data_IF_949867967340
#
_entry.id   IF_949867967340
#
_cell.length_a   1.000
_cell.length_b   1.000
_cell.length_c   1.000
_cell.angle_alpha   90.00
_cell.angle_beta   90.00
_cell.angle_gamma   90.00
#
_symmetry.space_group_name_H-M   'P 1'
#
loop_
_entity.id
_entity.type
_entity.pdbx_description
1 polymer ?
#
# COMPACT_ATOMS: atom_id res chain seq x y z
N UNK A 1 61.94 -11.33 -33.12
CA UNK A 1 61.44 -10.83 -31.67
C UNK A 1 60.52 -9.53 -32.63
N UNK A 2 59.45 -9.34 -31.66
CA UNK A 2 58.63 -8.38 -31.77
C UNK A 2 57.61 -8.92 -32.37
N UNK A 3 56.27 -9.43 -31.82
CA UNK A 3 55.02 -9.83 -32.44
C UNK A 3 54.18 -10.80 -31.23
N UNK A 4 54.52 -10.29 -29.83
CA UNK A 4 53.53 -10.79 -28.54
C UNK A 4 53.20 -9.50 -27.78
N UNK A 5 53.64 -8.32 -28.07
CA UNK A 5 53.26 -7.31 -27.65
C UNK A 5 51.74 -6.51 -27.54
N UNK A 6 50.75 -7.18 -28.63
CA UNK A 6 49.53 -6.96 -28.50
C UNK A 6 48.45 -7.27 -28.13
N UNK A 7 48.91 -8.67 -27.62
CA UNK A 7 47.58 -9.75 -27.24
C UNK A 7 47.74 -9.55 -25.75
N UNK A 8 48.85 -9.16 -24.96
CA UNK A 8 48.85 -9.14 -23.66
C UNK A 8 47.98 -7.39 -23.57
N UNK A 9 48.05 -6.70 -23.68
CA UNK A 9 47.34 -4.85 -24.24
C UNK A 9 46.00 -5.52 -24.17
N UNK A 10 45.36 -6.25 -25.01
CA UNK A 10 44.17 -6.69 -25.03
C UNK A 10 43.58 -7.52 -24.04
N UNK A 11 44.54 -8.16 -23.21
CA UNK A 11 43.38 -9.14 -22.21
C UNK A 11 43.89 -8.26 -20.74
N UNK A 12 44.54 -7.17 -20.68
CA UNK A 12 44.54 -5.70 -19.37
C UNK A 12 43.53 -5.42 -19.57
N UNK A 13 42.82 -4.96 -21.14
CA UNK A 13 41.94 -4.32 -21.16
C UNK A 13 40.13 -4.73 -21.11
N UNK A 14 40.54 -6.09 -21.04
CA UNK A 14 39.18 -7.21 -21.07
C UNK A 14 39.17 -7.37 -19.40
N UNK A 15 40.41 -7.53 -18.81
CA UNK A 15 40.70 -7.65 -17.39
C UNK A 15 39.99 -6.35 -16.46
N UNK A 16 40.59 -4.95 -16.64
CA UNK A 16 40.11 -3.65 -16.07
C UNK A 16 38.49 -3.89 -16.69
N UNK A 17 37.62 -4.04 -17.71
CA UNK A 17 36.52 -4.23 -17.76
C UNK A 17 35.41 -5.26 -17.37
N UNK A 18 36.60 -6.14 -16.96
CA UNK A 18 35.43 -7.19 -15.93
C UNK A 18 36.06 -7.09 -13.95
N UNK A 19 36.60 -5.90 -13.88
CA UNK A 19 36.56 -5.54 -12.08
C UNK A 19 35.60 -4.20 -11.84
N UNK A 20 34.71 -4.14 -12.69
CA UNK A 20 33.32 -3.03 -12.53
C UNK A 20 32.17 -3.23 -12.50
N UNK A 21 32.06 -4.88 -12.31
CA UNK A 21 30.80 -5.08 -12.21
C UNK A 21 30.78 -6.07 -10.45
N UNK A 22 31.52 -5.11 -10.00
CA UNK A 22 31.52 -5.32 -8.26
C UNK A 22 31.25 -3.80 -7.66
N UNK A 23 29.87 -3.31 -8.55
CA UNK A 23 28.91 -2.62 -7.85
C UNK A 23 28.45 -3.94 -7.12
N UNK A 24 28.64 -4.00 -5.93
CA UNK A 24 27.92 -4.81 -4.69
C UNK A 24 26.61 -3.67 -4.60
N UNK A 25 25.71 -4.51 -4.31
CA UNK A 25 24.20 -4.01 -4.12
C UNK A 25 24.18 -2.72 -3.28
N UNK A 26 24.47 -1.83 -3.70
CA UNK A 26 24.01 -0.73 -2.60
C UNK A 26 22.47 -1.22 -2.04
N UNK A 27 22.43 -1.26 -0.90
CA UNK A 27 21.54 -1.15 0.00
C UNK A 27 20.89 0.14 -0.93
N UNK A 28 19.54 -0.30 -1.47
CA UNK A 28 19.21 1.81 -2.32
C UNK A 28 18.90 2.60 -1.06
N UNK A 29 20.16 3.59 -1.18
CA UNK A 29 20.32 4.44 -0.22
C UNK A 29 19.02 5.02 -0.24
N UNK A 30 19.14 6.13 1.31
CA UNK A 30 17.90 6.98 1.57
C UNK A 30 18.35 8.11 1.60
N UNK A 31 18.41 9.42 1.09
CA UNK A 31 18.88 10.36 1.68
C UNK A 31 17.85 11.24 2.76
N UNK A 32 18.29 11.68 3.71
CA UNK A 32 17.36 12.42 4.64
C UNK A 32 17.71 13.51 4.79
N UNK A 33 16.96 14.57 4.86
CA UNK A 33 16.64 15.96 5.47
C UNK A 33 16.07 16.15 6.77
N UNK A 34 16.77 17.05 7.92
CA UNK A 34 16.20 18.05 8.54
C UNK A 34 15.95 18.69 8.77
N UNK A 35 15.30 19.93 8.57
CA UNK A 35 15.27 21.47 8.30
C UNK A 35 15.65 21.53 9.53
N UNK A 36 17.05 22.74 9.93
CA UNK A 36 17.51 23.42 11.10
C UNK A 36 18.37 24.28 10.52
N UNK A 37 17.58 25.79 10.56
CA UNK A 37 18.27 26.90 9.98
C UNK A 37 18.02 27.48 11.37
N UNK A 38 18.90 29.13 10.69
CA UNK A 38 19.07 30.05 11.67
C UNK A 38 17.70 30.94 11.43
N UNK A 39 16.66 30.32 10.41
CA UNK A 39 15.36 31.10 10.31
C UNK A 39 13.95 30.54 10.91
N UNK A 40 13.03 31.05 10.39
CA UNK A 40 11.71 29.86 10.63
C UNK A 40 11.67 28.64 9.92
N UNK A 41 13.01 28.86 8.67
CA UNK A 41 12.98 27.76 8.03
C UNK A 41 13.70 27.55 6.65
N UNK A 42 13.74 26.31 5.91
CA UNK A 42 14.49 26.16 4.60
C UNK A 42 13.32 26.20 3.48
N UNK A 43 13.71 27.48 2.52
CA UNK A 43 12.69 27.62 1.44
C UNK A 43 13.43 26.53 0.51
N UNK A 44 11.82 25.99 -0.04
CA UNK A 44 11.79 24.98 -1.22
C UNK A 44 11.28 25.37 -2.41
N UNK A 45 11.54 25.17 -3.39
CA UNK A 45 11.53 25.17 -5.57
C UNK A 45 10.46 24.62 -5.53
N UNK A 46 10.06 24.90 -6.60
CA UNK A 46 8.77 24.21 -7.85
C UNK A 46 9.94 23.87 -8.91
N UNK A 47 10.67 23.72 -8.79
CA UNK A 47 11.84 23.34 -9.62
C UNK A 47 13.61 23.13 -9.54
N UNK A 48 14.39 21.94 -9.58
CA UNK A 48 15.79 22.16 -9.63
C UNK A 48 16.46 23.70 -9.48
N UNK A 49 16.00 24.29 -10.73
CA UNK A 49 16.13 25.43 -11.27
C UNK A 49 16.64 26.40 -10.31
N UNK A 50 15.25 26.40 -9.29
CA UNK A 50 14.99 27.32 -8.44
C UNK A 50 14.63 28.63 -9.04
N UNK A 51 13.84 28.84 -10.06
CA UNK A 51 13.27 30.44 -10.82
C UNK A 51 12.14 30.29 -9.51
N UNK A 52 11.62 29.58 -8.67
CA UNK A 52 10.26 30.36 -8.54
C UNK A 52 10.07 29.47 -7.13
N UNK A 53 10.48 30.30 -5.97
CA UNK A 53 9.94 29.54 -4.51
C UNK A 53 8.69 29.20 -4.13
N UNK A 54 8.43 27.79 -3.92
CA UNK A 54 7.19 27.59 -3.64
C UNK A 54 6.85 27.53 -2.66
N UNK A 55 7.73 27.92 -1.21
CA UNK A 55 7.32 27.86 -0.08
C UNK A 55 8.31 27.56 1.13
N UNK A 56 8.07 27.43 2.40
CA UNK A 56 9.54 27.17 3.43
C UNK A 56 8.63 25.81 3.85
N UNK A 57 9.89 25.14 4.43
CA UNK A 57 9.70 24.05 5.21
C UNK A 57 10.27 24.36 6.24
N UNK A 58 9.48 24.30 7.49
CA UNK A 58 9.82 24.50 8.72
C UNK A 58 11.08 24.02 9.40
N UNK A 59 11.62 24.62 10.39
CA UNK A 59 12.76 24.05 11.23
C UNK A 59 11.70 22.81 11.96
N UNK A 60 12.65 21.87 12.18
CA UNK A 60 12.12 20.45 13.07
C UNK A 60 11.47 19.45 11.74
N UNK A 61 11.13 19.65 10.84
CA UNK A 61 10.52 19.10 9.59
C UNK A 61 11.63 18.35 9.13
N UNK A 62 11.05 16.79 9.61
CA UNK A 62 12.48 16.05 8.62
C UNK A 62 11.81 14.72 7.72
N UNK A 63 12.69 14.63 6.48
CA UNK A 63 11.79 13.79 5.66
C UNK A 63 12.84 13.40 4.97
N UNK A 64 12.87 12.23 3.90
CA UNK A 64 13.42 11.72 2.92
C UNK A 64 13.35 12.44 1.27
N UNK A 65 14.56 12.54 0.94
CA UNK A 65 15.07 13.79 -0.33
C UNK A 65 15.36 11.99 -1.62
N UNK A 66 14.88 13.05 -2.82
CA UNK A 66 15.64 12.40 -3.85
C UNK A 66 17.46 11.97 -3.57
N UNK A 67 17.45 10.75 -4.44
CA UNK A 67 18.81 10.09 -4.10
C UNK A 67 19.63 11.06 -4.65
N UNK A 68 19.59 11.91 -6.14
CA UNK A 68 20.10 12.38 -6.85
C UNK A 68 20.41 13.80 -6.68
N UNK A 69 21.49 14.56 -6.95
CA UNK A 69 21.00 15.72 -6.71
C UNK A 69 21.47 16.60 -8.07
N UNK A 70 20.14 17.77 -8.28
CA UNK A 70 20.19 18.39 -9.47
C UNK A 70 20.06 20.00 -9.26
N UNK A 71 21.03 20.76 -9.59
CA UNK A 71 21.20 21.92 -9.59
C UNK A 71 21.53 22.27 -8.12
N UNK A 72 22.48 21.17 -7.04
CA UNK A 72 22.54 22.11 -5.53
C UNK A 72 21.33 21.28 -5.17
N UNK A 73 20.88 20.67 -5.08
CA UNK A 73 19.03 20.41 -4.51
C UNK A 73 18.38 19.04 -5.20
N UNK A 74 17.72 18.42 -3.95
CA UNK A 74 17.15 17.17 -4.18
C UNK A 74 15.60 17.56 -3.95
N UNK A 75 14.89 16.95 -5.05
CA UNK A 75 13.60 16.59 -4.31
C UNK A 75 13.20 16.09 -3.52
N UNK A 76 11.81 16.63 -2.74
CA UNK A 76 11.30 16.16 -1.83
C UNK A 76 9.62 16.27 -2.04
N UNK A 77 9.55 15.02 -1.61
CA UNK A 77 8.06 14.58 -2.22
C UNK A 77 6.95 14.84 -0.27
N UNK A 78 6.37 16.06 -1.49
CA UNK A 78 5.41 16.01 -0.16
C UNK A 78 4.01 15.36 -0.45
N UNK A 79 3.56 15.38 -1.17
CA UNK A 79 2.55 14.32 -1.30
C UNK A 79 2.49 13.66 -2.54
N UNK A 80 1.61 12.54 -3.64
CA UNK A 80 1.92 12.02 -4.66
C UNK A 80 1.61 13.02 -5.61
N UNK A 81 1.08 13.94 -5.57
CA UNK A 81 0.93 15.12 -6.50
C UNK A 81 1.47 15.97 -6.68
N UNK A 82 2.41 16.75 -5.48
CA UNK A 82 3.44 17.54 -5.10
C UNK A 82 4.49 17.03 -4.91
N UNK A 83 5.92 17.65 -5.63
CA UNK A 83 7.10 17.38 -5.72
C UNK A 83 7.25 18.67 -5.99
N UNK A 84 8.76 19.48 -4.52
CA UNK A 84 9.18 20.37 -4.28
C UNK A 84 11.26 20.23 -4.59
N UNK A 85 11.76 20.88 -4.52
CA UNK A 85 12.94 20.82 -4.52
C UNK A 85 13.92 21.55 -3.19
N UNK A 86 14.81 21.61 -2.11
CA UNK A 86 15.39 21.68 -1.22
C UNK A 86 16.35 21.44 -1.64
N UNK A 87 17.39 22.54 -1.29
CA UNK A 87 19.10 22.46 -0.88
C UNK A 87 19.43 21.64 0.59
N UNK A 88 19.69 20.86 0.14
CA UNK A 88 19.84 20.09 1.75
C UNK A 88 20.54 20.74 2.69
N UNK A 89 21.68 21.30 1.87
CA UNK A 89 23.52 21.76 2.86
C UNK A 89 22.93 23.16 3.45
N UNK A 90 22.08 24.24 2.77
CA UNK A 90 21.20 25.31 3.24
C UNK A 90 20.35 25.10 4.68
N UNK A 91 19.58 23.86 4.30
CA UNK A 91 18.59 23.47 5.03
C UNK A 91 19.02 23.18 6.39
N UNK A 92 19.96 22.42 6.71
CA UNK A 92 20.85 21.98 7.81
C UNK A 92 21.95 22.58 8.53
N UNK A 93 21.79 23.94 7.86
CA UNK A 93 23.13 24.74 7.91
C UNK A 93 23.39 25.08 10.11
N UNK A 94 21.98 24.78 10.36
CA UNK A 94 22.63 24.50 11.84
C UNK A 94 22.46 23.19 12.56
N UNK A 95 21.94 22.57 11.83
CA UNK A 95 22.39 21.22 12.76
C UNK A 95 23.12 20.68 12.94
N UNK A 96 23.59 20.16 14.65
CA UNK A 96 24.41 20.20 15.25
C UNK A 96 25.57 18.99 14.66
N UNK A 97 26.70 18.76 14.57
CA UNK A 97 27.44 17.51 14.40
C UNK A 97 27.41 16.73 15.33
N UNK A 98 26.34 15.96 16.10
CA UNK A 98 26.39 15.20 17.34
C UNK A 98 26.64 13.50 17.28
N UNK A 99 27.32 12.86 17.46
CA UNK A 99 28.32 11.34 16.96
C UNK A 99 27.34 10.62 18.59
N UNK A 100 26.81 11.40 19.63
CA UNK A 100 26.11 10.82 21.05
C UNK A 100 24.81 10.74 20.57
N UNK A 101 24.58 9.77 20.83
CA UNK A 101 22.75 9.79 21.23
C UNK A 101 22.16 10.87 21.74
N UNK A 102 22.60 10.41 23.69
CA UNK A 102 21.56 11.04 24.80
C UNK A 102 22.46 12.91 24.40
N UNK A 103 23.15 13.11 23.90
CA UNK A 103 23.17 14.58 23.30
C UNK A 103 22.82 14.66 22.09
N UNK A 104 22.85 14.76 21.28
CA UNK A 104 21.41 15.03 20.04
C UNK A 104 19.99 14.78 21.08
N UNK A 105 19.35 13.84 22.02
CA UNK A 105 18.16 14.15 22.29
C UNK A 105 18.24 15.16 23.40
N UNK A 106 19.01 15.84 24.13
CA UNK A 106 19.48 16.89 25.08
C UNK A 106 19.31 17.89 24.44
N UNK A 107 19.68 18.50 23.37
CA UNK A 107 20.01 19.26 22.50
C UNK A 107 18.16 19.14 21.45
N UNK A 108 17.93 18.07 20.97
CA UNK A 108 16.61 18.74 20.19
C UNK A 108 15.79 18.51 21.34
N UNK A 109 15.56 18.27 22.24
CA UNK A 109 14.32 18.60 23.79
C UNK A 109 14.96 20.25 23.85
N UNK A 110 15.77 20.81 23.71
CA UNK A 110 15.55 22.59 24.08
C UNK A 110 15.42 23.01 22.89
N UNK A 111 15.72 22.60 21.67
CA UNK A 111 15.69 23.49 20.51
C UNK A 111 14.22 23.56 20.09
N UNK A 112 13.47 24.46 20.11
CA UNK A 112 12.11 24.90 19.33
C UNK A 112 12.19 24.05 17.67
N UNK A 113 11.15 23.88 17.34
CA UNK A 113 10.71 23.69 15.94
C UNK A 113 10.03 25.07 15.27
N UNK A 114 9.82 24.99 14.47
CA UNK A 114 8.89 25.55 13.36
C UNK A 114 7.57 25.12 13.48
N UNK A 115 8.08 24.05 13.42
CA UNK A 115 6.63 22.61 13.00
C UNK A 115 6.24 22.97 14.53
N UNK A 116 4.52 23.10 14.26
CA UNK A 116 3.60 22.64 15.53
C UNK A 116 2.63 22.09 15.20
N UNK A 117 1.76 21.67 16.57
CA UNK A 117 0.21 20.97 16.53
C UNK A 117 -0.48 22.10 15.95
N UNK A 118 -1.26 22.15 15.20
CA UNK A 118 -2.62 23.06 14.40
C UNK A 118 -3.94 22.19 14.98
N UNK A 119 -4.85 22.58 15.31
CA UNK A 119 -6.10 22.10 15.29
C UNK A 119 -7.15 22.63 14.22
N UNK A 120 -7.61 21.94 13.94
CA UNK A 120 -9.01 22.32 12.51
C UNK A 120 -9.92 23.43 13.00
N UNK A 121 -10.47 24.25 12.88
CA UNK A 121 -11.39 25.15 12.77
C UNK A 121 -12.86 25.04 12.79
N UNK A 122 -13.04 24.25 11.77
CA UNK A 122 -14.59 23.79 11.33
C UNK A 122 -14.42 22.89 10.59
N UNK A 123 -15.30 22.13 10.44
CA UNK A 123 -15.86 20.88 9.97
C UNK A 123 -15.82 20.92 8.49
N UNK A 124 -15.57 19.95 7.89
CA UNK A 124 -15.38 19.39 6.20
C UNK A 124 -14.30 20.15 6.17
N UNK A 125 -12.99 20.52 6.28
CA UNK A 125 -12.16 21.41 5.89
C UNK A 125 -11.24 20.71 4.89
N UNK A 126 -11.05 20.52 3.80
CA UNK A 126 -10.17 20.18 2.50
C UNK A 126 -8.83 20.03 3.17
N UNK A 127 -8.37 18.96 2.58
CA UNK A 127 -6.90 18.72 2.86
C UNK A 127 -6.24 18.51 0.92
N UNK A 128 -5.94 19.25 0.35
CA UNK A 128 -5.17 19.11 -1.13
C UNK A 128 -4.08 18.72 -0.83
N UNK A 129 -4.05 17.77 -2.01
CA UNK A 129 -2.48 17.43 -2.60
C UNK A 129 -1.40 18.22 -2.86
N UNK A 130 -2.26 19.72 -3.54
CA UNK A 130 -1.45 20.42 -3.71
C UNK A 130 -1.83 22.17 -3.58
N UNK A 131 -0.69 23.22 -3.34
CA UNK A 131 -1.24 23.95 -3.03
C UNK A 131 -2.37 25.18 -4.49
N UNK A 132 -2.80 24.08 -5.04
CA UNK A 132 -3.49 24.96 -6.31
C UNK A 132 -4.96 24.73 -5.92
N UNK A 133 -5.16 23.14 -5.27
CA UNK A 133 -6.70 23.13 -4.76
C UNK A 133 -7.04 22.53 -5.85
N UNK A 134 -6.51 21.35 -6.34
CA UNK A 134 -6.99 20.94 -7.58
C UNK A 134 -7.65 20.07 -7.12
N UNK A 135 -6.75 19.13 -6.22
CA UNK A 135 -6.93 17.43 -5.96
C UNK A 135 -7.71 17.24 -4.29
N UNK A 136 -8.79 17.27 -3.62
CA UNK A 136 -9.10 16.56 -2.43
C UNK A 136 -8.76 15.28 -1.95
N UNK A 137 -8.30 15.45 -1.43
CA UNK A 137 -7.47 14.00 -0.83
C UNK A 137 -8.25 13.26 0.79
N UNK A 138 -8.53 14.83 1.78
CA UNK A 138 -9.59 13.99 2.48
C UNK A 138 -10.12 15.37 3.15
N UNK A 139 -10.91 14.91 4.16
CA UNK A 139 -11.77 16.15 4.62
C UNK A 139 -11.33 16.35 6.01
N UNK A 140 -11.22 17.25 7.13
CA UNK A 140 -10.83 16.71 8.36
C UNK A 140 -12.22 17.43 8.99
N UNK A 141 -12.54 17.18 10.57
CA UNK A 141 -13.46 17.55 11.27
C UNK A 141 -13.12 18.90 11.97
N UNK A 142 -13.97 19.80 12.42
CA UNK A 142 -12.95 20.55 13.80
C UNK A 142 -13.11 19.62 14.50
N UNK A 143 -12.09 20.19 15.27
CA UNK A 143 -11.00 19.87 16.43
C UNK A 143 -9.97 19.00 16.25
N UNK A 144 -9.29 18.31 14.89
CA UNK A 144 -8.60 17.72 14.52
C UNK A 144 -7.22 18.34 14.80
N UNK A 145 -6.72 17.55 15.20
CA UNK A 145 -5.08 17.81 15.68
C UNK A 145 -4.25 17.78 14.09
N UNK A 146 -3.36 18.03 14.02
CA UNK A 146 -2.68 18.03 12.42
C UNK A 146 -1.23 18.62 12.90
N UNK A 147 0.15 18.28 12.28
CA UNK A 147 1.03 19.12 12.02
C UNK A 147 1.26 19.25 11.30
N UNK A 148 1.85 20.91 11.14
CA UNK A 148 1.63 22.12 10.52
C UNK A 148 3.31 22.09 10.55
N UNK A 149 3.97 21.72 8.86
CA UNK A 149 5.44 21.50 9.05
C UNK A 149 6.02 22.54 7.85
N UNK A 150 4.96 23.73 7.09
CA UNK A 150 5.37 24.97 6.48
C UNK A 150 4.77 25.38 6.07
N UNK A 151 4.81 26.70 4.90
CA UNK A 151 3.59 27.24 4.54
C UNK A 151 3.81 27.52 2.89
N UNK A 152 3.30 27.99 2.49
CA UNK A 152 2.93 27.91 1.03
C UNK A 152 1.86 28.38 0.28
N UNK A 153 2.21 30.47 0.54
CA UNK A 153 1.25 30.74 -0.02
C UNK A 153 0.51 31.07 1.39
N UNK A 154 -1.21 30.87 1.00
CA UNK A 154 -1.93 30.79 1.93
C UNK A 154 -2.40 29.42 2.56
N UNK A 155 -1.68 28.57 2.36
CA UNK A 155 -1.92 27.53 2.82
C UNK A 155 -0.35 26.72 3.98
N UNK A 156 -1.26 26.15 4.45
CA UNK A 156 -0.36 25.42 5.18
C UNK A 156 0.18 23.93 4.89
N UNK A 157 1.05 22.94 4.80
CA UNK A 157 1.67 21.87 4.44
C UNK A 157 1.31 21.20 5.39
N UNK A 158 0.19 20.57 5.87
CA UNK A 158 0.64 19.44 7.04
C UNK A 158 0.57 17.93 7.15
N UNK A 159 0.92 17.37 7.99
CA UNK A 159 1.16 15.96 8.33
C UNK A 159 0.27 15.59 9.90
N UNK A 160 0.31 13.98 9.78
CA UNK A 160 -0.64 13.39 9.95
C UNK A 160 -2.14 14.43 10.67
N UNK A 161 -3.75 13.82 10.45
CA UNK A 161 -3.49 11.73 9.79
C UNK A 161 -3.48 12.27 8.33
N UNK A 162 -3.23 12.88 7.41
CA UNK A 162 -2.85 12.99 6.18
C UNK A 162 -1.55 13.89 6.17
N UNK A 163 -1.37 13.96 4.73
CA UNK A 163 0.10 14.75 4.10
C UNK A 163 -0.97 15.43 3.50
N UNK A 164 -0.96 16.70 3.41
CA UNK A 164 -1.50 17.71 1.95
C UNK A 164 -1.23 19.25 2.66
N UNK A 165 -2.33 19.79 1.85
CA UNK A 165 -2.38 21.68 1.74
C UNK A 165 -3.92 21.91 2.53
N UNK A 166 -3.71 22.38 3.24
CA UNK A 166 -4.87 23.51 3.90
C UNK A 166 -4.82 24.77 4.04
N UNK A 167 -5.77 25.56 3.84
CA UNK A 167 -5.72 27.36 4.07
C UNK A 167 -5.41 27.34 5.57
N UNK A 168 -4.45 28.67 5.93
CA UNK A 168 -3.97 29.11 6.55
C UNK A 168 -5.17 29.29 7.87
N UNK A 169 -6.57 30.23 7.26
CA UNK A 169 -7.38 30.34 8.01
C UNK A 169 -8.38 29.30 8.63
N UNK A 170 -8.38 28.04 8.26
CA UNK A 170 -8.92 27.09 9.10
C UNK A 170 -8.19 26.25 10.30
N UNK A 171 -7.12 26.95 10.44
CA UNK A 171 -5.91 26.29 11.64
C UNK A 171 -5.62 26.96 12.27
N UNK A 172 -6.13 26.50 13.84
CA UNK A 172 -5.33 27.58 14.81
C UNK A 172 -4.07 26.93 15.54
N UNK A 173 -2.86 27.18 15.64
CA UNK A 173 -2.00 26.84 16.41
C UNK A 173 -2.15 26.44 17.89
N UNK A 174 -1.70 25.13 17.97
CA UNK A 174 -2.01 24.91 19.36
C UNK A 174 -1.05 24.53 20.31
N UNK A 175 0.04 23.60 20.26
CA UNK A 175 1.17 23.42 20.62
C UNK A 175 1.93 23.47 19.83
N UNK A 176 3.60 24.45 20.14
CA UNK A 176 4.68 24.52 19.62
C UNK A 176 5.89 23.28 20.00
N UNK A 177 5.64 22.74 18.62
CA UNK A 177 6.94 21.57 19.25
C UNK A 177 7.96 21.82 19.02
N UNK A 178 8.77 20.84 19.67
CA UNK A 178 10.46 20.95 19.39
C UNK A 178 11.00 19.81 18.23
N UNK A 179 11.98 19.77 18.19
CA UNK A 179 12.88 18.69 17.33
C UNK A 179 12.74 17.33 17.89
N UNK A 180 12.62 16.86 19.42
CA UNK A 180 12.62 16.21 20.17
C UNK A 180 10.76 15.46 20.32
N UNK A 181 9.89 16.23 20.02
CA UNK A 181 8.83 15.52 19.51
C UNK A 181 7.57 15.81 18.01
N UNK A 182 8.18 16.54 17.29
CA UNK A 182 7.38 17.32 16.49
C UNK A 182 7.34 16.15 15.15
N UNK A 183 7.64 15.03 15.63
CA UNK A 183 6.87 13.18 14.94
C UNK A 183 6.60 12.95 16.10
N UNK A 184 6.26 12.94 17.30
CA UNK A 184 5.72 11.89 17.99
C UNK A 184 4.36 11.93 18.08
N UNK A 185 3.84 10.41 18.18
CA UNK A 185 1.96 10.52 18.02
C UNK A 185 1.17 11.27 18.70
N UNK A 186 1.36 12.20 19.73
CA UNK A 186 1.13 12.74 20.63
C UNK A 186 0.85 14.31 20.17
N UNK A 187 1.43 14.89 19.15
CA UNK A 187 1.55 16.39 18.38
C UNK A 187 2.11 16.76 20.17
N UNK A 188 3.03 16.48 20.93
CA UNK A 188 3.36 17.12 22.08
C UNK A 188 2.41 17.03 23.73
N UNK A 189 1.18 16.27 23.37
CA UNK A 189 0.28 16.52 24.68
C UNK A 189 0.93 15.46 25.79
N UNK A 190 0.37 15.80 26.50
CA UNK A 190 0.53 14.91 28.17
C UNK A 190 -0.58 14.36 29.03
N UNK A 191 -0.60 13.55 29.69
CA UNK A 191 -1.96 13.45 30.37
C UNK A 191 -3.12 12.64 29.25
N UNK A 192 -2.84 11.80 28.44
CA UNK A 192 -3.51 11.49 27.90
C UNK A 192 -4.68 9.82 28.51
N UNK A 193 -5.47 10.36 27.86
CA UNK A 193 -6.52 8.66 28.83
C UNK A 193 -6.04 7.50 27.78
N UNK A 194 -5.80 6.32 28.17
CA UNK A 194 -5.94 5.43 27.25
C UNK A 194 -6.82 4.31 27.96
N UNK A 195 -7.82 4.23 26.74
CA UNK A 195 -8.92 3.51 25.89
C UNK A 195 -8.41 1.90 25.60
N UNK A 196 -9.34 0.95 25.65
CA UNK A 196 -9.48 -0.42 25.43
C UNK A 196 -10.07 -0.02 23.43
N UNK A 197 -9.47 -0.98 22.94
CA UNK A 197 -10.09 -0.65 21.32
C UNK A 197 -10.59 -2.14 21.34
N UNK A 198 -11.84 -2.74 21.37
CA UNK A 198 -12.44 -3.99 21.28
C UNK A 198 -12.34 -4.50 19.91
N UNK A 199 -11.81 -5.66 19.24
CA UNK A 199 -11.06 -5.98 18.11
C UNK A 199 -11.08 -7.95 18.26
N UNK A 200 -11.35 -8.58 17.09
CA UNK A 200 -11.33 -9.80 17.43
C UNK A 200 -10.61 -10.20 16.13
N UNK A 201 -10.70 -11.65 15.67
CA UNK A 201 -10.40 -12.09 14.44
C UNK A 201 -11.45 -11.78 13.55
N UNK A 202 -12.45 -12.50 13.64
CA UNK A 202 -14.25 -12.18 13.14
C UNK A 202 -14.73 -11.10 12.91
N UNK A 203 -14.09 -9.53 13.96
CA UNK A 203 -14.56 -8.39 14.12
C UNK A 203 -13.30 -7.73 14.25
N UNK A 204 -12.45 -7.74 13.01
CA UNK A 204 -11.60 -6.56 13.14
C UNK A 204 -11.65 -5.37 13.13
N UNK A 205 -10.65 -4.52 13.56
CA UNK A 205 -11.16 -3.01 13.38
C UNK A 205 -9.65 -2.49 12.18
N UNK A 206 -10.62 -1.74 11.43
CA UNK A 206 -9.60 -0.75 10.61
C UNK A 206 -9.52 1.10 11.00
N UNK A 207 -7.96 1.94 11.07
CA UNK A 207 -8.81 3.23 11.70
C UNK A 207 -9.14 3.61 10.25
N UNK A 208 -9.88 4.65 10.43
CA UNK A 208 -9.72 5.48 9.35
C UNK A 208 -8.60 6.58 9.40
N UNK A 209 -7.97 7.48 8.19
CA UNK A 209 -7.28 8.60 7.96
C UNK A 209 -8.32 9.98 8.12
N UNK A 210 -9.98 9.74 7.74
CA UNK A 210 -10.23 10.95 8.87
C UNK A 210 -11.65 10.78 9.33
N UNK A 211 -11.96 11.64 10.49
CA UNK A 211 -12.69 11.45 11.46
C UNK A 211 -14.28 12.05 10.28
N UNK A 212 -14.46 12.24 9.50
CA UNK A 212 -15.50 12.61 8.12
C UNK A 212 -15.66 10.96 7.50
N UNK A 213 -15.04 10.25 7.18
CA UNK A 213 -15.24 8.98 5.80
C UNK A 213 -14.97 9.62 5.20
N UNK A 214 -14.46 10.87 4.44
CA UNK A 214 -13.98 11.38 3.67
C UNK A 214 -12.15 11.20 3.29
N UNK A 215 -11.47 10.34 3.29
CA UNK A 215 -10.05 10.09 2.69
C UNK A 215 -10.11 9.15 1.44
N UNK A 216 -8.70 9.30 1.27
CA UNK A 216 -7.84 8.56 0.07
C UNK A 216 -7.02 7.74 0.80
N UNK A 217 -6.71 8.35 1.72
CA UNK A 217 -5.62 7.32 2.66
C UNK A 217 -5.85 6.36 2.98
N UNK A 218 -5.45 5.02 2.99
CA UNK A 218 -5.57 3.58 3.78
C UNK A 218 -4.77 3.16 4.60
N UNK A 219 -4.56 2.85 5.91
CA UNK A 219 -4.17 2.59 6.83
C UNK A 219 -3.90 1.04 6.21
N UNK A 220 -2.62 0.39 6.46
CA UNK A 220 -2.01 -1.01 6.70
C UNK A 220 -2.27 -2.12 7.83
N UNK A 221 -2.56 -1.32 8.83
CA UNK A 221 -2.64 -1.31 10.47
C UNK A 221 -4.35 -2.49 10.83
N UNK A 222 -4.59 -3.31 10.85
CA UNK A 222 -5.12 -3.66 11.13
C UNK A 222 -5.39 -4.65 12.33
N UNK A 223 -6.65 -4.38 13.41
CA UNK A 223 -6.16 -5.09 14.69
C UNK A 223 -7.35 -6.52 14.08
N UNK A 224 -6.91 -7.42 14.99
CA UNK A 224 -7.48 -8.80 15.35
C UNK A 224 -7.53 -9.04 16.94
N UNK A 225 -6.86 -8.18 17.49
CA UNK A 225 -7.23 -8.16 19.23
C UNK A 225 -7.67 -7.32 20.13
N UNK A 226 -7.75 -7.34 21.11
CA UNK A 226 -7.77 -5.41 21.99
C UNK A 226 -6.42 -5.43 21.83
N UNK A 227 -6.54 -4.07 21.95
CA UNK A 227 -4.92 -3.17 22.52
C UNK A 227 -5.06 -2.13 22.86
N UNK A 228 -4.42 -1.04 23.64
CA UNK A 228 -4.53 0.09 24.06
C UNK A 228 -3.96 0.78 23.24
N UNK A 229 -5.08 2.21 23.83
CA UNK A 229 -4.37 3.16 22.60
C UNK A 229 -4.40 4.95 23.14
N UNK A 230 -4.30 5.87 23.09
CA UNK A 230 -4.44 6.65 24.16
C UNK A 230 -5.52 7.59 23.22
N UNK A 231 -6.34 8.35 23.61
CA UNK A 231 -7.12 9.35 22.94
C UNK A 231 -6.60 10.68 22.83
N UNK A 232 -6.06 10.82 21.92
CA UNK A 232 -5.54 12.59 21.62
C UNK A 232 -7.10 13.74 21.51
N UNK A 233 -7.91 13.04 20.58
CA UNK A 233 -9.62 14.11 20.62
C UNK A 233 -9.84 13.76 20.58
N UNK A 234 -11.18 13.80 21.45
CA UNK A 234 -13.01 13.84 20.86
C UNK A 234 -13.71 14.36 20.19
N UNK A 235 -14.13 13.79 19.23
CA UNK A 235 -14.38 14.04 17.95
C UNK A 235 -16.00 14.02 17.72
N UNK A 236 -16.65 13.59 18.90
CA UNK A 236 -18.25 13.33 18.59
C UNK A 236 -18.49 11.65 18.19
N UNK A 237 -18.26 10.99 17.31
CA UNK A 237 -18.36 9.66 16.55
C UNK A 237 -17.59 9.35 16.80
N UNK A 238 -16.60 10.02 16.88
CA UNK A 238 -14.71 9.36 16.44
C UNK A 238 -14.24 10.72 17.45
N UNK A 239 -12.94 9.74 17.68
CA UNK A 239 -11.41 9.39 18.55
C UNK A 239 -10.32 10.03 17.70
N UNK A 240 -9.79 11.01 17.58
CA UNK A 240 -8.21 10.79 17.10
C UNK A 240 -7.14 9.67 18.43
N UNK A 241 -6.38 8.86 17.83
CA UNK A 241 -5.67 8.30 18.88
C UNK A 241 -4.35 8.45 18.52
N UNK A 242 -3.94 8.23 19.15
CA UNK A 242 -1.87 8.10 19.39
C UNK A 242 -0.86 7.42 18.26
N UNK A 243 -1.82 6.81 17.20
CA UNK A 243 -0.99 6.64 15.69
C UNK A 243 -1.15 7.28 14.64
N UNK A 244 -1.44 8.88 14.99
CA UNK A 244 -2.38 10.01 13.80
C UNK A 244 -3.58 9.56 13.25
N UNK A 245 -4.53 8.75 13.51
CA UNK A 245 -5.47 7.86 12.67
C UNK A 245 -6.83 8.11 13.76
N UNK A 246 -7.74 7.72 12.97
CA UNK A 246 -9.35 7.80 13.78
C UNK A 246 -9.71 6.87 13.80
N UNK A 247 -10.42 6.50 15.07
CA UNK A 247 -11.66 5.15 15.42
C UNK A 247 -13.31 6.14 15.35
N UNK A 248 -13.86 4.79 14.75
CA UNK A 248 -15.28 5.27 15.44
C UNK A 248 -15.00 4.98 16.84
N UNK A 249 -16.11 6.22 17.87
CA UNK A 249 -16.09 5.38 19.21
C UNK A 249 -16.71 4.00 19.75
N UNK A 250 -17.23 3.33 19.02
CA UNK A 250 -18.43 2.69 19.06
C UNK A 250 -17.57 0.86 19.14
N UNK A 251 -16.09 1.28 18.98
CA UNK A 251 -14.85 0.17 19.06
C UNK A 251 -14.40 0.47 20.04
N UNK A 252 -14.73 1.29 21.13
CA UNK A 252 -14.11 1.78 22.30
C UNK A 252 -15.14 1.00 23.41
N UNK A 253 -16.50 0.79 22.46
CA UNK A 253 -17.33 -0.24 23.52
C UNK A 253 -17.23 -1.80 23.15
N UNK A 254 -17.07 -2.69 24.43
CA UNK A 254 -17.39 -4.16 23.69
C UNK A 254 -18.55 -4.34 23.39
N UNK A 255 -19.67 -4.36 23.47
CA UNK A 255 -20.42 -4.43 23.04
C UNK A 255 -21.23 -3.31 21.34
N UNK A 256 -20.25 -2.68 21.07
CA UNK A 256 -20.39 -1.69 20.01
C UNK A 256 -20.50 -2.45 19.11
N UNK A 257 -21.36 -1.57 17.67
CA UNK A 257 -21.42 -2.52 16.20
C UNK A 257 -20.32 -2.15 15.60
N UNK A 258 -19.75 -3.69 15.35
CA UNK A 258 -18.33 -3.76 14.82
C UNK A 258 -18.46 -3.65 12.91
N UNK A 259 -19.98 -3.69 12.57
CA UNK A 259 -19.81 -3.84 11.05
C UNK A 259 -19.36 -2.32 10.71
N UNK A 260 -18.94 -2.53 9.52
CA UNK A 260 -18.39 -0.88 8.52
C UNK A 260 -19.87 -1.19 7.96
N UNK A 261 -19.74 -0.25 6.41
CA UNK A 261 -20.88 -0.03 5.55
C UNK A 261 -20.12 -0.64 4.50
N UNK A 262 -20.52 -2.08 4.00
CA UNK A 262 -20.37 -2.63 3.37
C UNK A 262 -20.63 -2.51 1.66
N UNK A 263 -19.63 -3.23 0.62
CA UNK A 263 -19.93 -3.02 -0.70
C UNK A 263 -19.26 -4.07 -1.26
N UNK A 264 -20.01 -4.32 -1.92
CA UNK A 264 -19.27 -5.85 -3.43
C UNK A 264 -19.29 -5.33 -4.22
N UNK A 265 -17.98 -5.90 -5.01
CA UNK A 265 -17.10 -5.90 -6.20
C UNK A 265 -18.20 -6.26 -7.00
N UNK A 266 -18.03 -4.75 -7.90
CA UNK A 266 -18.99 -5.70 -9.35
C UNK A 266 -18.21 -5.28 -10.37
N UNK A 267 -18.32 -6.52 -11.17
CA UNK A 267 -17.14 -6.03 -12.75
C UNK A 267 -17.84 -6.85 -13.79
N UNK A 268 -18.27 -6.13 -14.45
CA UNK A 268 -19.46 -6.43 -16.15
C UNK A 268 -18.77 -7.71 -16.86
N UNK A 269 -17.76 -8.33 -17.03
CA UNK A 269 -16.74 -9.70 -17.50
C UNK A 269 -16.70 -10.49 -15.92
N UNK A 270 -16.92 -11.93 -16.02
CA UNK A 270 -16.63 -13.27 -15.06
C UNK A 270 -15.06 -12.78 -14.45
N UNK A 271 -14.25 -12.48 -15.89
CA UNK A 271 -12.99 -12.50 -15.61
C UNK A 271 -12.53 -11.68 -14.89
N UNK A 272 -13.56 -10.28 -15.33
CA UNK A 272 -12.64 -8.99 -15.08
C UNK A 272 -12.20 -9.23 -13.32
N UNK A 273 -11.21 -8.04 -13.14
CA UNK A 273 -10.91 -7.81 -11.51
C UNK A 273 -10.23 -6.78 -11.49
N UNK A 274 -10.91 -6.78 -10.28
CA UNK A 274 -11.06 -5.42 -9.43
C UNK A 274 -9.33 -5.21 -9.20
N UNK A 275 -8.91 -3.93 -9.43
CA UNK A 275 -7.61 -3.98 -8.74
C UNK A 275 -7.53 -3.14 -7.46
N UNK A 276 -7.07 -3.66 -6.45
CA UNK A 276 -7.40 -2.91 -4.65
C UNK A 276 -5.79 -2.12 -5.31
N UNK A 277 -5.73 -0.85 -5.54
CA UNK A 277 -4.35 -0.30 -5.06
C UNK A 277 -3.57 0.06 -3.71
N UNK A 278 -2.49 -0.28 -3.69
CA UNK A 278 -1.93 0.15 -3.19
C UNK A 278 -0.95 -1.01 -2.03
N UNK A 279 -2.04 -2.28 -2.49
CA UNK A 279 -1.83 -3.83 -2.01
C UNK A 279 -1.88 -4.26 -3.45
N UNK A 280 -1.55 -5.51 -3.15
CA UNK A 280 -0.87 -6.23 -4.59
C UNK A 280 -2.05 -7.17 -5.31
N UNK A 281 -3.18 -7.23 -4.63
CA UNK A 281 -4.19 -8.26 -4.59
C UNK A 281 -5.46 -7.63 -5.86
N UNK A 282 -6.02 -8.18 -6.60
CA UNK A 282 -7.12 -8.05 -7.39
C UNK A 282 -8.26 -9.26 -7.38
N UNK A 283 -9.31 -8.57 -7.27
CA UNK A 283 -10.75 -9.28 -6.63
C UNK A 283 -11.55 -9.55 -7.52
N UNK A 284 -12.40 -10.30 -7.63
CA UNK A 284 -13.64 -11.15 -8.49
C UNK A 284 -14.84 -10.33 -8.34
N UNK A 285 -15.75 -10.12 -9.59
CA UNK A 285 -17.01 -9.80 -8.71
C UNK A 285 -17.99 -10.44 -7.78
N UNK A 286 -18.79 -9.98 -6.77
CA UNK A 286 -19.30 -10.65 -5.60
C UNK A 286 -18.17 -10.69 -4.46
N UNK A 287 -17.29 -10.30 -4.45
CA UNK A 287 -16.25 -10.24 -3.42
C UNK A 287 -17.12 -8.87 -2.47
N UNK A 288 -17.34 -9.22 -0.83
CA UNK A 288 -17.74 -8.43 -0.12
C UNK A 288 -16.69 -7.63 0.33
N UNK A 289 -16.63 -6.35 0.76
CA UNK A 289 -15.51 -5.24 1.18
C UNK A 289 -16.43 -4.32 1.96
N UNK A 290 -15.65 -4.00 3.09
CA UNK A 290 -16.01 -3.13 3.91
C UNK A 290 -15.53 -1.59 3.25
N UNK A 291 -16.13 -0.46 3.50
CA UNK A 291 -15.77 0.41 2.84
C UNK A 291 -15.59 1.48 4.55
N UNK A 292 -14.02 1.69 4.74
CA UNK A 292 -13.34 2.71 5.57
C UNK A 292 -13.77 4.31 5.44
N UNK A 293 -13.68 4.46 4.01
CA UNK A 293 -13.61 5.88 3.71
C UNK A 293 -13.61 5.79 2.17
N UNK A 294 -14.33 7.34 1.58
CA UNK A 294 -14.53 7.74 0.27
C UNK A 294 -14.74 8.95 -0.14
N UNK A 295 -13.88 8.99 -0.74
CA UNK A 295 -14.36 10.50 -1.80
C UNK A 295 -14.61 10.36 -2.94
N UNK A 296 -14.78 11.31 -3.85
CA UNK A 296 -15.52 10.86 -5.33
C UNK A 296 -14.83 9.93 -6.28
N UNK A 297 -13.35 9.80 -5.74
CA UNK A 297 -12.48 9.47 -6.92
C UNK A 297 -11.84 7.70 -6.51
N UNK A 298 -12.53 7.51 -5.37
CA UNK A 298 -11.84 6.72 -4.39
C UNK A 298 -12.26 5.91 -3.15
N UNK A 299 -12.45 4.80 -3.23
CA UNK A 299 -13.20 4.30 -1.80
C UNK A 299 -11.98 3.21 -1.41
N UNK A 300 -11.64 3.95 -0.13
CA UNK A 300 -10.62 3.09 0.80
C UNK A 300 -11.60 2.23 1.47
N UNK A 301 -11.38 0.16 0.83
CA UNK A 301 -11.50 -0.91 1.42
C UNK A 301 -10.90 -1.20 2.38
N UNK A 302 -11.17 -2.41 3.29
CA UNK A 302 -10.98 -3.68 4.27
C UNK A 302 -11.84 -4.41 3.59
N UNK A 303 -11.24 -5.85 3.30
CA UNK A 303 -11.77 -7.12 3.69
C UNK A 303 -11.03 -8.16 4.05
N UNK A 304 -11.51 -8.96 4.31
CA UNK A 304 -11.59 -10.33 5.01
C UNK A 304 -12.23 -11.20 4.97
N UNK A 305 -12.59 -12.69 5.12
CA UNK A 305 -13.48 -13.64 5.10
C UNK A 305 -14.41 -13.33 6.09
N UNK A 306 -15.59 -13.88 5.81
CA UNK A 306 -16.83 -13.69 7.06
C UNK A 306 -16.28 -14.87 8.06
N UNK A 307 -15.41 -15.44 8.74
CA UNK A 307 -14.65 -15.57 9.71
C UNK A 307 -13.30 -15.46 9.62
N UNK A 308 -13.10 -14.15 9.66
CA UNK A 308 -11.75 -13.86 9.13
C UNK A 308 -10.74 -14.36 8.29
N UNK A 309 -9.63 -14.34 8.98
CA UNK A 309 -8.29 -14.69 7.98
C UNK A 309 -7.09 -13.94 7.08
N UNK A 310 -6.64 -13.99 6.35
CA UNK A 310 -6.23 -13.51 5.37
C UNK A 310 -7.03 -11.96 4.83
N UNK A 311 -6.42 -10.87 5.38
CA UNK A 311 -7.23 -9.71 5.28
C UNK A 311 -6.09 -8.80 4.08
N UNK A 312 -6.73 -7.58 3.90
CA UNK A 312 -6.25 -6.66 2.60
C UNK A 312 -6.65 -4.93 3.12
N UNK A 313 -6.07 -4.12 2.85
CA UNK A 313 -6.79 -2.69 2.69
C UNK A 313 -6.61 -2.35 1.60
N UNK A 314 -6.39 -1.05 1.02
CA UNK A 314 -6.40 -0.14 -0.23
C UNK A 314 -7.58 0.39 -0.77
N UNK A 315 -7.78 1.16 -2.29
CA UNK A 315 -8.39 1.80 -2.55
C UNK A 315 -8.72 1.26 -3.83
N UNK A 316 -10.11 1.52 -4.45
CA UNK A 316 -10.31 1.10 -5.48
C UNK A 316 -11.47 2.29 -6.03
N UNK A 317 -11.89 1.87 -7.40
CA UNK A 317 -12.42 2.88 -7.89
C UNK A 317 -14.33 2.94 -7.30
N UNK A 318 -15.31 3.50 -7.16
CA UNK A 318 -16.06 3.60 -6.28
C UNK A 318 -16.94 2.98 -7.55
N UNK A 319 -17.08 2.86 -8.80
CA UNK A 319 -17.95 2.63 -9.77
C UNK A 319 -18.09 1.43 -9.89
N UNK A 320 -17.11 0.16 -9.54
CA UNK A 320 -16.78 -0.83 -9.51
C UNK A 320 -17.45 -1.70 -8.26
N UNK A 321 -17.98 -1.10 -7.00
CA UNK A 321 -18.41 -1.09 -5.95
C UNK A 321 -20.15 -0.87 -5.84
N UNK A 322 -20.76 -1.80 -5.49
CA UNK A 322 -21.55 -1.87 -5.29
C UNK A 322 -22.22 -1.58 -3.44
N UNK A 323 -23.21 -0.23 -3.23
CA UNK A 323 -23.20 -0.38 -1.78
C UNK A 323 -24.27 -1.10 -1.15
N UNK A 324 -25.87 -0.86 -1.82
CA UNK A 324 -26.78 -1.12 -1.29
C UNK A 324 -27.80 -2.39 -1.60
N UNK A 325 -26.86 -3.31 -1.56
CA UNK A 325 -27.19 -4.56 -1.84
C UNK A 325 -28.32 -5.27 -2.98
N UNK A 326 -28.69 -3.86 -3.35
CA UNK A 326 -30.35 -3.85 -4.30
C UNK A 326 -29.94 -4.29 -6.03
N UNK A 327 -28.78 -4.45 -6.64
CA UNK A 327 -27.90 -4.64 -7.46
C UNK A 327 -27.69 -6.61 -7.59
N UNK A 328 -28.27 -7.00 -8.33
CA UNK A 328 -27.65 -8.15 -8.67
C UNK A 328 -26.55 -8.50 -9.07
N UNK A 329 -25.54 -8.84 -8.36
CA UNK A 329 -24.24 -9.09 -8.75
C UNK A 329 -24.07 -10.19 -9.40
N UNK A 330 -23.42 -10.45 -10.07
CA UNK A 330 -22.24 -12.45 -10.78
C UNK A 330 -21.45 -12.63 -9.70
N UNK A 331 -22.04 -13.80 -8.84
CA UNK A 331 -20.50 -14.20 -8.51
C UNK A 331 -19.35 -14.34 -9.26
N UNK A 332 -17.95 -13.96 -9.24
CA UNK A 332 -16.66 -14.27 -10.05
C UNK A 332 -16.11 -15.61 -9.38
N UNK A 333 -16.45 -15.87 -8.76
CA UNK A 333 -15.53 -16.94 -7.37
C UNK A 333 -15.44 -18.54 -8.80
N UNK A 334 -14.29 -18.83 -8.41
CA UNK A 334 -14.15 -20.14 -8.87
C UNK A 334 -14.27 -21.20 -7.78
N UNK A 335 -14.87 -21.79 -8.20
CA UNK A 335 -14.74 -23.30 -7.33
C UNK A 335 -13.70 -24.34 -7.20
N UNK A 336 -12.73 -24.35 -6.32
CA UNK A 336 -11.72 -25.64 -6.88
C UNK A 336 -11.62 -26.45 -5.94
N UNK A 337 -10.80 -27.30 -5.70
CA UNK A 337 -10.68 -28.69 -5.35
C UNK A 337 -9.10 -28.44 -5.01
N UNK A 338 -8.53 -28.79 -3.38
CA UNK A 338 -6.87 -28.81 -3.64
C UNK A 338 -6.72 -30.42 -3.89
N UNK A 339 -5.43 -30.72 -4.84
CA UNK A 339 -5.31 -31.93 -5.22
C UNK A 339 -3.61 -32.45 -4.80
N UNK A 340 -3.30 -31.48 -3.81
CA UNK A 340 -2.57 -32.58 -2.28
C UNK A 340 -2.67 -31.50 -1.40
N UNK A 341 -2.30 -32.41 -0.05
CA UNK A 341 -1.58 -31.51 1.05
C UNK A 341 -1.15 -30.30 0.85
N UNK A 342 -1.33 -29.50 1.63
CA UNK A 342 -0.39 -27.69 1.31
C UNK A 342 0.31 -27.99 2.92
N UNK A 343 1.26 -27.51 2.84
CA UNK A 343 1.92 -26.30 4.31
C UNK A 343 1.36 -25.42 4.45
N UNK A 344 0.85 -25.15 5.89
CA UNK A 344 1.30 -23.41 6.38
C UNK A 344 1.60 -22.91 7.00
N UNK A 345 1.83 -21.85 6.84
CA UNK A 345 2.67 -21.12 7.87
C UNK A 345 2.27 -20.93 9.50
N UNK A 346 2.65 -20.80 10.51
CA UNK A 346 2.55 -20.55 11.98
C UNK A 346 1.22 -20.22 12.17
N UNK A 347 0.68 -19.19 11.04
CA UNK A 347 -0.68 -18.25 11.30
C UNK A 347 -1.53 -18.95 11.01
N UNK A 348 -1.53 -19.98 9.85
CA UNK A 348 -2.25 -20.63 9.31
C UNK A 348 -2.72 -19.89 8.35
N UNK A 349 -2.74 -19.03 7.31
CA UNK A 349 -3.15 -17.98 6.33
C UNK A 349 -2.31 -17.99 5.33
N UNK A 350 -1.09 -18.94 5.45
CA UNK A 350 -0.73 -19.08 4.01
C UNK A 350 -0.27 -20.31 3.97
N UNK A 351 -0.56 -21.04 2.43
CA UNK A 351 -0.45 -22.42 2.25
C UNK A 351 0.62 -22.33 1.02
N UNK A 352 1.56 -23.64 0.79
CA UNK A 352 2.61 -24.05 -0.21
C UNK A 352 3.03 -25.16 0.12
N UNK A 353 3.50 -25.81 -1.41
CA UNK A 353 3.87 -27.05 -1.24
C UNK A 353 4.42 -27.59 -0.27
N UNK A 354 5.68 -26.75 -0.15
CA UNK A 354 7.08 -26.54 1.15
C UNK A 354 7.08 -25.41 2.02
N UNK A 355 7.12 -25.17 3.33
CA UNK A 355 7.52 -24.50 4.44
C UNK A 355 8.86 -24.90 4.92
N UNK A 356 9.46 -23.70 5.29
CA UNK A 356 10.60 -23.68 6.12
C UNK A 356 10.30 -23.91 7.86
N UNK A 357 8.94 -23.59 7.89
CA UNK A 357 8.34 -23.13 9.25
C UNK A 357 7.14 -23.44 9.29
N UNK A 358 6.61 -24.54 9.20
CA UNK A 358 5.37 -24.84 9.13
C UNK A 358 4.61 -24.88 10.43
N UNK A 359 3.51 -24.06 10.65
CA UNK A 359 2.18 -24.40 11.32
C UNK A 359 1.20 -25.49 11.49
N UNK A 360 1.27 -26.01 10.41
CA UNK A 360 0.28 -27.18 10.36
C UNK A 360 0.05 -27.37 8.37
N UNK A 361 -1.12 -28.13 8.03
CA UNK A 361 -1.20 -28.67 6.66
C UNK A 361 -3.35 -28.35 6.80
N UNK A 362 -3.25 -28.46 5.09
CA UNK A 362 -4.64 -28.22 4.98
C UNK A 362 -4.72 -29.60 3.73
N UNK A 363 -5.26 -30.53 3.75
CA UNK A 363 -5.45 -32.17 3.19
C UNK A 363 -5.80 -31.46 1.72
N UNK A 364 -5.43 -32.64 0.94
CA UNK A 364 -5.86 -32.93 -0.29
C UNK A 364 -7.51 -33.24 -0.75
N UNK A 365 -8.06 -32.60 -1.34
CA UNK A 365 -9.80 -32.49 -1.37
C UNK A 365 -10.65 -31.52 -0.68
N UNK A 366 -9.74 -30.61 -0.01
CA UNK A 366 -10.42 -29.43 0.36
C UNK A 366 -10.93 -28.78 -0.32
N UNK A 367 -11.97 -28.04 -0.31
CA UNK A 367 -13.22 -27.40 -1.07
C UNK A 367 -12.90 -25.49 -0.88
N UNK A 368 -12.44 -25.15 -1.74
CA UNK A 368 -12.15 -23.37 -1.91
C UNK A 368 -12.83 -23.13 -2.88
N UNK A 369 -12.63 -21.50 -2.65
CA UNK A 369 -13.55 -20.56 -3.92
C UNK A 369 -12.51 -19.42 -3.77
N UNK A 370 -12.10 -19.40 -5.25
CA UNK A 370 -11.12 -18.43 -4.82
C UNK A 370 -11.65 -16.79 -5.49
N UNK A 371 -11.33 -15.98 -4.46
CA UNK A 371 -11.78 -14.73 -4.92
C UNK A 371 -10.89 -13.84 -5.10
N UNK A 372 -9.93 -13.89 -5.63
CA UNK A 372 -8.78 -12.66 -5.97
C UNK A 372 -7.63 -13.58 -6.46
N UNK A 373 -6.71 -13.09 -6.88
CA UNK A 373 -5.31 -13.56 -7.09
C UNK A 373 -4.00 -12.26 -6.76
N UNK A 374 -3.14 -12.43 -6.02
CA UNK A 374 -2.16 -11.43 -5.63
C UNK A 374 -1.38 -10.93 -7.41
N UNK A 375 -1.23 -10.09 -7.88
CA UNK A 375 0.26 -9.39 -8.39
C UNK A 375 0.99 -9.63 -7.88
N UNK A 376 2.10 -10.29 -8.88
CA UNK A 376 3.42 -11.06 -8.93
C UNK A 376 3.97 -9.11 -9.12
N UNK A 377 4.23 -8.27 -8.15
CA UNK A 377 5.38 -7.53 -8.28
C UNK A 377 6.78 -7.62 -9.86
N UNK A 378 6.52 -8.79 -10.03
CA UNK A 378 7.31 -9.60 -11.09
C UNK A 378 6.85 -10.49 -12.28
N UNK A 379 6.96 -10.11 -13.64
CA UNK A 379 6.13 -10.41 -14.75
C UNK A 379 6.98 -12.22 -15.45
N UNK A 380 8.27 -12.58 -14.47
CA UNK A 380 8.75 -13.21 -14.92
C UNK A 380 7.84 -14.78 -14.51
N UNK A 381 8.59 -15.99 -15.66
CA UNK A 381 7.67 -17.43 -15.56
C UNK A 381 8.04 -18.08 -14.86
N UNK A 382 8.64 -17.44 -14.31
CA UNK A 382 9.56 -18.72 -12.96
C UNK A 382 8.42 -18.89 -11.61
N UNK A 383 8.02 -17.55 -11.44
CA UNK A 383 6.73 -17.25 -10.35
C UNK A 383 5.79 -18.05 -10.13
N UNK A 384 5.16 -18.38 -8.98
CA UNK A 384 3.85 -19.27 -8.91
C UNK A 384 2.91 -17.98 -9.02
N UNK A 385 1.64 -17.90 -9.39
CA UNK A 385 0.62 -17.07 -9.19
C UNK A 385 0.35 -17.63 -7.46
N UNK A 386 -0.28 -16.10 -6.78
CA UNK A 386 -0.73 -16.75 -5.52
C UNK A 386 -2.36 -16.10 -5.51
N UNK A 387 -3.03 -17.17 -4.73
CA UNK A 387 -4.52 -17.20 -4.64
C UNK A 387 -4.89 -16.89 -3.61
N UNK A 388 -6.05 -15.75 -3.45
CA UNK A 388 -7.15 -15.44 -2.60
C UNK A 388 -8.45 -16.40 -2.73
N UNK A 389 -8.27 -17.46 -1.35
CA UNK A 389 -9.31 -18.26 -1.34
C UNK A 389 -10.19 -17.68 -0.18
N UNK A 390 -11.55 -18.35 -0.28
CA UNK A 390 -12.23 -18.18 0.85
C UNK A 390 -12.71 -20.20 0.93
N UNK A 391 -12.18 -20.75 2.26
CA UNK A 391 -12.54 -21.75 2.67
C UNK A 391 -14.07 -22.16 2.90
N UNK A 392 -14.74 -23.71 3.33
CA UNK A 392 -16.30 -23.27 3.42
C UNK A 392 -17.13 -23.02 4.33
N UNK A 393 -15.92 -22.92 5.76
CA UNK A 393 -16.05 -22.25 7.09
C UNK A 393 -15.75 -20.32 6.86
N UNK A 394 -15.81 -20.27 5.59
CA UNK A 394 -15.61 -18.85 5.13
C UNK A 394 -14.47 -17.56 6.07
N UNK A 395 -13.54 -18.84 5.99
CA UNK A 395 -12.01 -18.03 6.26
C UNK A 395 -11.17 -17.73 5.08
N UNK A 396 -10.62 -16.35 4.98
CA UNK A 396 -9.55 -15.82 4.12
C UNK A 396 -8.10 -16.56 4.39
N UNK A 397 -8.02 -17.49 3.14
CA UNK A 397 -6.51 -18.01 2.95
C UNK A 397 -5.83 -17.70 1.63
N UNK A 398 -4.60 -18.06 1.88
CA UNK A 398 -3.44 -17.53 0.56
C UNK A 398 -2.88 -18.80 0.39
N UNK A 399 -3.32 -19.02 -0.89
CA UNK A 399 -2.52 -20.46 -1.42
C UNK A 399 -1.73 -20.25 -3.13
N UNK A 400 -0.36 -20.47 -2.59
CA UNK A 400 0.98 -20.18 -3.23
C UNK A 400 1.03 -21.52 -4.25
N UNK A 401 0.47 -21.03 -5.94
CA UNK A 401 0.40 -22.23 -6.64
C UNK A 401 -0.50 -22.37 -7.10
N UNK A 402 -1.11 -22.19 -8.48
CA UNK A 402 -2.18 -22.43 -9.34
C UNK A 402 -2.43 -23.91 -9.80
N UNK A 403 -1.57 -24.23 -9.51
CA UNK A 403 -0.95 -26.39 -9.91
C UNK A 403 -1.89 -26.85 -8.85
N UNK A 404 -1.78 -26.48 -7.66
CA UNK A 404 -2.66 -27.23 -6.14
C UNK A 404 -4.60 -27.08 -6.46
N UNK A 405 -4.66 -26.37 -7.26
CA UNK A 405 -5.99 -25.74 -7.35
C UNK A 405 -7.08 -26.61 -8.52
N UNK A 406 -7.38 -27.38 -8.91
CA UNK A 406 -8.34 -27.82 -9.33
C UNK A 406 -10.05 -27.42 -9.52
N UNK A 407 -9.84 -26.63 -10.66
CA UNK A 407 -11.45 -25.92 -10.92
C UNK A 407 -12.36 -26.84 -11.45
N UNK A 408 -13.55 -26.81 -10.33
CA UNK A 408 -14.58 -28.20 -10.28
C UNK A 408 -15.56 -27.73 -11.79
N UNK A 409 -15.55 -26.28 -11.79
CA UNK A 409 -16.71 -25.89 -12.76
C UNK A 409 -15.74 -25.10 -14.30
N UNK A 410 -16.45 -25.33 -15.11
CA UNK A 410 -15.97 -24.42 -16.67
C UNK A 410 -16.71 -23.03 -16.20
N UNK A 411 -15.35 -21.97 -16.63
CA UNK A 411 -15.62 -20.89 -16.84
C UNK A 411 -16.64 -20.63 -17.69
N UNK A 412 -16.70 -21.56 -18.85
CA UNK A 412 -17.61 -21.48 -20.33
C UNK A 412 -16.96 -20.19 -21.04
N UNK A 413 -16.04 -19.58 -20.98
CA UNK A 413 -15.24 -18.05 -21.37
C UNK A 413 -14.17 -18.84 -22.30
N UNK A 414 -13.79 -17.71 -23.74
CA UNK A 414 -12.61 -18.25 -24.20
C UNK A 414 -11.73 -17.17 -24.19
N UNK A 415 -10.50 -17.47 -23.81
CA UNK A 415 -9.46 -16.70 -24.13
C UNK A 415 -8.76 -16.72 -25.37
N UNK A 416 -8.64 -15.73 -26.15
CA UNK A 416 -7.70 -15.81 -27.60
C UNK A 416 -6.23 -15.64 -27.09
N UNK A 417 -5.39 -16.79 -28.13
CA UNK A 417 -3.93 -16.01 -28.28
C UNK A 417 -3.72 -14.87 -29.01
N UNK A 418 -2.85 -14.11 -28.01
CA UNK A 418 -2.34 -12.74 -28.69
C UNK A 418 -1.05 -13.43 -29.78
N UNK A 419 -0.43 -14.08 -29.19
CA UNK A 419 0.87 -14.84 -29.98
C UNK A 419 1.16 -16.19 -29.97
N UNK A 420 1.70 -16.56 -30.76
CA UNK A 420 2.65 -18.24 -30.35
C UNK A 420 2.58 -18.48 -29.39
N UNK A 421 2.10 -19.37 -28.60
CA UNK A 421 2.16 -19.67 -27.22
C UNK A 421 2.28 -21.09 -26.91
N UNK A 422 3.35 -21.39 -25.72
CA UNK A 422 3.35 -23.17 -25.28
C UNK A 422 2.14 -23.51 -24.14
N UNK A 423 1.37 -24.22 -24.35
CA UNK A 423 0.64 -24.93 -23.01
C UNK A 423 1.12 -25.70 -22.63
N UNK A 424 1.71 -25.81 -21.44
CA UNK A 424 2.17 -26.36 -20.49
C UNK A 424 1.64 -27.30 -19.65
N UNK A 425 2.29 -28.60 -18.80
CA UNK A 425 1.76 -29.37 -17.46
C UNK A 425 1.66 -28.79 -16.15
N UNK A 426 2.64 -27.51 -16.40
CA UNK A 426 2.88 -26.84 -15.12
C UNK A 426 3.01 -25.31 -15.27
N UNK A 427 2.57 -24.64 -14.44
CA UNK A 427 3.05 -22.98 -14.39
C UNK A 427 4.41 -22.66 -14.45
N UNK A 428 5.32 -23.08 -15.29
CA UNK A 428 6.79 -22.94 -15.09
C UNK A 428 7.11 -22.53 -16.69
N UNK A 429 8.15 -22.19 -17.02
CA UNK A 429 8.88 -22.62 -18.32
C UNK A 429 9.49 -23.45 -18.74
N UNK A 430 9.99 -24.51 -17.39
CA UNK A 430 10.66 -25.36 -17.95
C UNK A 430 10.17 -26.84 -17.56
N UNK A 431 8.47 -26.50 -17.45
CA UNK A 431 7.62 -27.95 -17.44
C UNK A 431 7.61 -28.27 -19.07
N UNK A 432 6.67 -29.85 -19.09
CA UNK A 432 6.70 -30.66 -20.64
C UNK A 432 5.92 -29.67 -21.00
N UNK A 433 6.19 -29.29 -22.36
CA UNK A 433 5.08 -28.91 -23.42
C UNK A 433 4.11 -30.03 -23.95
N UNK A 434 2.92 -29.40 -23.62
CA UNK A 434 1.80 -30.11 -24.40
C UNK A 434 1.71 -30.07 -25.45
N UNK A 435 1.23 -28.99 -25.84
CA UNK A 435 1.26 -28.28 -27.12
C UNK A 435 1.70 -26.80 -27.13
N UNK A 436 2.16 -26.59 -28.58
CA UNK A 436 2.02 -25.13 -29.15
C UNK A 436 0.84 -24.50 -29.86
N UNK A 437 0.22 -23.36 -28.72
CA UNK A 437 -0.70 -23.10 -29.74
C UNK A 437 -0.66 -21.61 -30.63
N UNK A 438 -1.28 -21.83 -31.91
CA UNK A 438 -1.16 -20.44 -32.89
C UNK A 438 -1.90 -19.27 -32.36
N UNK A 439 -0.98 -18.00 -32.77
CA UNK A 439 -2.04 -16.91 -32.95
C UNK A 439 -3.37 -16.77 -32.95
N UNK A 440 -4.42 -16.41 -32.43
CA UNK A 440 -6.06 -16.14 -32.59
C UNK A 440 -6.36 -17.88 -32.54
N UNK A 441 -5.96 -18.57 -31.36
CA UNK A 441 -6.59 -19.92 -31.32
C UNK A 441 -7.18 -19.41 -30.46
N UNK A 442 -8.62 -20.01 -29.84
CA UNK A 442 -9.42 -19.92 -28.85
C UNK A 442 -8.93 -20.73 -27.77
N UNK A 443 -8.78 -20.28 -26.61
CA UNK A 443 -8.32 -21.92 -25.48
C UNK A 443 -9.80 -21.61 -24.30
N UNK A 444 -10.25 -22.59 -23.67
CA UNK A 444 -11.09 -22.26 -22.77
C UNK A 444 -10.29 -21.80 -21.43
N UNK A 445 -11.00 -20.61 -20.76
CA UNK A 445 -10.00 -20.51 -19.48
C UNK A 445 -10.96 -21.60 -18.22
N UNK A 446 -9.98 -21.95 -17.12
CA UNK A 446 -10.21 -22.54 -16.14
C UNK A 446 -10.00 -21.93 -14.64
N UNK A 447 -9.14 -21.07 -14.98
CA UNK A 447 -8.33 -20.62 -13.46
C UNK A 447 -7.50 -19.41 -13.89
N UNK A 448 -7.89 -17.91 -14.12
CA UNK A 448 -7.20 -17.03 -14.69
C UNK A 448 -6.26 -16.43 -13.15
N UNK A 449 -4.86 -16.92 -13.66
CA UNK A 449 -3.68 -16.12 -12.79
C UNK A 449 -3.43 -15.25 -13.19
N UNK A 450 -1.94 -14.24 -12.68
CA UNK A 450 -1.73 -13.04 -13.24
C UNK A 450 -0.43 -13.47 -13.93
N UNK A 451 0.18 -14.17 -14.03
CA UNK A 451 1.48 -14.47 -14.16
C UNK A 451 0.39 -16.24 -15.70
N UNK A 452 0.38 -16.87 -14.86
CA UNK A 452 -0.67 -18.19 -15.90
C UNK A 452 -1.62 -18.58 -15.62
N UNK A 453 -2.35 -18.77 -16.23
CA UNK A 453 -3.44 -19.17 -16.59
C UNK A 453 -4.07 -20.68 -17.20
N UNK A 454 -4.55 -21.63 -16.01
CA UNK A 454 -4.87 -22.70 -16.18
C UNK A 454 -6.10 -22.68 -17.62
N UNK A 455 -6.20 -23.50 -18.76
CA UNK A 455 -6.74 -23.42 -19.69
C UNK A 455 -6.89 -24.58 -20.28
N UNK A 456 -8.08 -24.94 -20.99
CA UNK A 456 -8.60 -26.62 -21.52
C UNK A 456 -8.55 -26.36 -23.11
N UNK A 457 -8.05 -26.73 -23.74
CA UNK A 457 -7.63 -27.17 -25.12
C UNK A 457 -6.92 -28.52 -25.65
N UNK A 458 -8.28 -28.61 -26.48
CA UNK A 458 -8.71 -29.58 -27.12
C UNK A 458 -8.87 -31.21 -26.03
N UNK A 459 -9.34 -30.86 -25.47
CA UNK A 459 -9.56 -31.91 -24.47
C UNK A 459 -8.29 -32.17 -23.53
N UNK A 460 -7.18 -31.44 -23.25
CA UNK A 460 -6.39 -31.42 -22.07
C UNK A 460 -6.24 -30.44 -21.59
N UNK A 461 -5.87 -30.10 -20.54
CA UNK A 461 -5.50 -29.01 -19.42
C UNK A 461 -4.30 -28.82 -18.95
N UNK A 462 -3.89 -27.89 -18.97
CA UNK A 462 -2.72 -27.09 -18.63
C UNK A 462 -2.29 -25.69 -18.68
N UNK A 463 -1.21 -25.06 -18.68
CA UNK A 463 -0.73 -23.47 -18.25
C UNK A 463 -0.37 -22.79 -19.03
N UNK A 464 -0.69 -22.34 -19.65
CA UNK A 464 -0.56 -21.42 -20.68
C UNK A 464 -0.15 -19.73 -19.92
N UNK A 465 0.81 -18.40 -19.96
CA UNK A 465 1.46 -17.31 -19.48
C UNK A 465 -0.08 -16.41 -20.08
N UNK A 466 -0.31 -15.39 -19.05
CA UNK A 466 -1.23 -14.62 -19.30
C UNK A 466 -1.22 -13.41 -19.90
N UNK A 467 0.41 -13.11 -20.45
CA UNK A 467 0.37 -12.04 -20.84
C UNK A 467 0.44 -12.26 -22.76
N UNK A 468 0.14 -13.68 -22.75
CA UNK A 468 -0.13 -13.97 -24.14
C UNK A 468 -1.29 -14.49 -24.23
N UNK A 469 -2.55 -14.29 -23.41
CA UNK A 469 -3.69 -14.18 -23.97
C UNK A 469 -4.83 -13.08 -23.48
N UNK A 470 -5.56 -12.80 -24.80
CA UNK A 470 -6.47 -11.93 -25.03
C UNK A 470 -7.88 -12.75 -24.00
N UNK A 471 -8.44 -12.10 -22.53
CA UNK A 471 -9.55 -12.18 -21.92
C UNK A 471 -10.73 -11.57 -22.81
N UNK A 472 -11.78 -12.18 -22.90
CA UNK A 472 -13.15 -11.85 -22.86
C UNK A 472 -13.41 -10.33 -22.44
#
# INVERSE_FOLDING_TARGET
MRKNGWILLLVLMLAAGMMVLAAGSALAGWNDVTVCTDGDGAPVYASSGASKKAGIMYNGYSSGIGLDEVNGRYDLWLTSDYTVWIDSVKAENRRPVINNYDARKEWEAKEPAGVFAGEILEDDIPVYSAPNHKHITAKHAKGTLVRVCGEFGDDYYIEAPNRGFVAKKSVKKAIDLTFANWNDNYFGLTDLTEETVYATETQPVVCSASATGYSEESYFQVHTENWQTKILRDLGDWVQIDDDAFLEKRFLDPEGDHSHPAARVKTDGKLDRLIVHDNAVKLVSGVPVQVISRTKDWAVIFLTGPNGGMYETGRVKPEYLSFDGNEQIRDGSTKVRLTKELQGDESMLYFAETKRKPGGTIPAGTMLKVKGVYSSGSSESDQSDRFMCETEDGKYIEVDGGEFLEPLESTGLMATARQAVRMREKPNPDSKVLHQVKVKTKVEVLLRGEIWTMVKYRDEVGYMMSRYLSFP
#
